data_IF_637530637851
#
_entry.id   IF_637530637851
#
_cell.length_a   1.000
_cell.length_b   1.000
_cell.length_c   1.000
_cell.angle_alpha   90.00
_cell.angle_beta   90.00
_cell.angle_gamma   90.00
#
_symmetry.space_group_name_H-M   'P 1'
#
loop_
_entity.id
_entity.type
_entity.pdbx_description
1 polymer ?
#
# COMPACT_ATOMS: atom_id res chain seq x y z
N UNK A 1 -17.46 8.11 -26.23
CA UNK A 1 -17.74 7.65 -24.46
C UNK A 1 -16.88 8.30 -23.73
N UNK A 2 -17.38 9.76 -23.15
CA UNK A 2 -17.11 9.81 -22.00
C UNK A 2 -17.15 9.87 -20.55
N UNK A 3 -15.63 9.37 -20.36
CA UNK A 3 -15.54 8.72 -18.58
C UNK A 3 -15.82 10.13 -18.19
N UNK A 4 -16.49 10.08 -16.92
CA UNK A 4 -17.13 11.05 -16.20
C UNK A 4 -15.76 11.53 -15.41
N UNK A 5 -15.21 12.27 -15.27
CA UNK A 5 -14.33 13.14 -14.33
C UNK A 5 -14.81 12.43 -12.93
N UNK A 6 -14.35 11.59 -12.01
CA UNK A 6 -14.27 11.25 -10.81
C UNK A 6 -13.68 12.57 -10.13
N UNK A 7 -14.31 13.72 -9.74
CA UNK A 7 -13.94 14.44 -8.84
C UNK A 7 -14.17 13.28 -7.38
N UNK A 8 -13.45 13.00 -7.15
CA UNK A 8 -12.63 12.50 -6.12
C UNK A 8 -12.52 13.68 -5.28
N UNK A 9 -13.67 14.22 -4.61
CA UNK A 9 -13.74 15.01 -3.50
C UNK A 9 -11.72 15.22 -2.99
N UNK A 10 -11.17 16.06 -3.19
CA UNK A 10 -9.94 16.18 -2.35
C UNK A 10 -9.79 15.69 -1.14
N UNK A 11 -11.06 16.52 -0.28
CA UNK A 11 -11.57 15.89 1.46
C UNK A 11 -11.60 14.93 1.46
N UNK A 12 -12.33 13.97 0.42
CA UNK A 12 -12.52 12.26 0.81
C UNK A 12 -11.34 11.34 0.93
N UNK A 13 -10.37 11.86 -0.27
CA UNK A 13 -9.15 11.53 0.04
C UNK A 13 -8.29 11.27 0.90
N UNK A 14 -8.36 13.03 1.51
CA UNK A 14 -7.33 12.91 2.69
C UNK A 14 -8.14 12.37 4.26
N UNK A 15 -9.23 12.20 4.04
CA UNK A 15 -10.24 11.72 5.39
C UNK A 15 -9.96 9.81 5.25
N UNK A 16 -9.93 9.65 4.13
CA UNK A 16 -9.98 8.22 4.07
C UNK A 16 -8.97 7.48 3.40
N UNK A 17 -7.40 8.10 3.19
CA UNK A 17 -6.71 7.50 2.99
C UNK A 17 -5.56 6.80 4.07
N UNK A 18 -5.73 7.19 5.32
CA UNK A 18 -5.30 6.30 6.44
C UNK A 18 -5.73 6.99 8.16
N UNK A 19 -6.90 6.64 8.27
CA UNK A 19 -7.35 6.45 9.44
C UNK A 19 -7.18 5.68 10.33
N UNK A 20 -6.78 5.22 11.50
CA UNK A 20 -5.51 4.94 12.44
C UNK A 20 -6.06 3.09 12.35
N UNK A 21 -7.27 2.57 11.52
CA UNK A 21 -7.47 1.78 11.54
C UNK A 21 -7.10 0.60 10.22
N UNK A 22 -6.01 0.93 9.79
CA UNK A 22 -5.28 -0.31 9.20
C UNK A 22 -5.73 -1.27 8.05
N UNK A 23 -6.57 -0.39 7.19
CA UNK A 23 -7.12 -1.39 6.02
C UNK A 23 -6.95 0.19 5.01
N UNK A 24 -6.14 -0.15 4.34
CA UNK A 24 -6.33 0.66 2.85
C UNK A 24 -7.75 0.84 2.52
N UNK A 25 -8.75 1.49 2.80
CA UNK A 25 -9.92 1.78 2.04
C UNK A 25 -10.16 0.69 0.52
N UNK A 26 -10.54 -0.42 0.55
CA UNK A 26 -9.78 -1.37 -0.21
C UNK A 26 -10.85 -0.90 -2.15
N UNK A 27 -12.34 -0.52 -1.92
CA UNK A 27 -13.32 0.40 -2.27
C UNK A 27 -12.37 1.61 -2.64
N UNK A 28 -11.49 2.65 -2.37
CA UNK A 28 -10.93 3.40 -2.92
C UNK A 28 -9.91 3.31 -3.76
N UNK A 29 -9.35 1.93 -3.06
CA UNK A 29 -8.19 1.90 -4.31
C UNK A 29 -8.55 1.83 -5.57
N UNK A 30 -9.54 0.64 -5.35
CA UNK A 30 -9.88 -0.41 -6.89
C UNK A 30 -10.29 0.82 -7.72
N UNK A 31 -10.91 1.90 -7.49
CA UNK A 31 -11.30 3.09 -8.52
C UNK A 31 -9.72 3.54 -9.22
N UNK A 32 -8.75 3.79 -8.81
CA UNK A 32 -7.47 4.08 -9.19
C UNK A 32 -6.30 2.60 -9.89
N UNK A 33 -6.46 1.50 -9.96
CA UNK A 33 -5.98 0.62 -10.29
C UNK A 33 -6.95 -0.57 -11.54
N UNK A 34 -5.98 -0.76 -12.51
CA UNK A 34 -6.49 -1.83 -14.12
C UNK A 34 -6.65 -3.28 -13.11
N UNK A 35 -7.50 -3.69 -14.13
CA UNK A 35 -7.99 -4.87 -13.72
C UNK A 35 -6.78 -6.01 -13.72
N UNK A 36 -5.41 -5.80 -14.24
CA UNK A 36 -4.15 -6.45 -14.12
C UNK A 36 -3.29 -5.94 -12.94
N UNK A 37 -3.85 -5.15 -11.66
CA UNK A 37 -3.73 -4.89 -10.34
C UNK A 37 -2.56 -3.86 -10.86
N UNK A 38 -1.92 -3.43 -11.96
CA UNK A 38 -1.24 -2.03 -12.33
C UNK A 38 -2.07 -0.37 -11.67
N UNK A 39 -1.12 0.02 -11.17
CA UNK A 39 -1.90 1.52 -11.33
C UNK A 39 -2.20 2.61 -11.95
N UNK A 40 -3.57 2.73 -12.60
CA UNK A 40 -3.52 3.75 -13.60
C UNK A 40 -2.91 5.01 -13.51
N UNK A 41 -1.86 5.72 -14.67
CA UNK A 41 -1.38 6.79 -15.02
C UNK A 41 -1.82 8.55 -14.30
N UNK A 42 -1.07 8.82 -13.72
CA UNK A 42 -1.21 10.23 -12.96
C UNK A 42 -2.31 11.30 -14.05
N UNK A 43 -1.84 11.09 -15.53
CA UNK A 43 -2.47 12.20 -16.76
C UNK A 43 -3.92 11.97 -16.15
N UNK A 44 -4.35 10.52 -16.06
CA UNK A 44 -5.87 9.98 -16.15
C UNK A 44 -6.30 10.07 -14.84
N UNK A 45 -5.78 10.08 -13.53
CA UNK A 45 -6.58 9.95 -12.46
C UNK A 45 -6.54 11.17 -12.22
N UNK A 46 -5.74 12.31 -12.77
CA UNK A 46 -5.54 13.84 -12.33
C UNK A 46 -5.17 14.13 -10.90
N UNK A 47 -4.35 13.49 -10.24
CA UNK A 47 -3.72 13.54 -8.50
C UNK A 47 -2.36 14.31 -8.73
N UNK A 48 -2.84 14.94 -7.73
CA UNK A 48 -1.23 15.79 -7.56
C UNK A 48 0.05 14.62 -7.25
N UNK A 49 0.86 14.78 -7.67
CA UNK A 49 2.18 14.64 -7.89
C UNK A 49 2.34 13.34 -6.56
N UNK A 50 2.32 13.88 -5.11
CA UNK A 50 2.14 13.53 -3.85
C UNK A 50 1.34 12.42 -3.34
N UNK A 51 -0.18 13.06 -3.80
CA UNK A 51 -0.74 12.01 -3.05
C UNK A 51 -0.71 10.86 -4.63
N UNK A 52 -0.48 10.93 -5.58
CA UNK A 52 -0.35 9.72 -6.35
C UNK A 52 0.98 8.86 -6.02
N UNK A 53 1.49 9.10 -5.62
CA UNK A 53 2.84 8.84 -4.57
C UNK A 53 2.06 8.11 -3.01
N UNK A 54 1.38 8.45 -2.75
CA UNK A 54 0.56 7.83 -1.28
C UNK A 54 -0.09 6.67 -1.52
N UNK A 55 -1.17 6.87 -2.69
CA UNK A 55 -1.86 5.74 -3.59
C UNK A 55 -1.17 4.84 -3.87
N UNK A 56 -0.05 4.94 -4.81
CA UNK A 56 0.90 3.76 -5.48
C UNK A 56 1.37 3.03 -4.02
N UNK A 57 1.75 3.51 -3.06
CA UNK A 57 2.10 2.89 -1.73
C UNK A 57 0.99 2.37 -1.30
N UNK A 58 0.17 2.70 -1.18
CA UNK A 58 -1.04 2.15 -0.11
C UNK A 58 -1.54 0.77 -1.47
N UNK A 59 -1.52 0.97 -2.78
CA UNK A 59 -1.80 -0.46 -3.77
C UNK A 59 -0.87 -1.32 -3.57
N UNK A 60 0.77 -0.90 -3.85
CA UNK A 60 1.54 -2.36 -3.45
C UNK A 60 1.70 -2.49 -2.06
N UNK A 61 0.80 -2.15 -1.37
CA UNK A 61 0.83 -2.61 0.22
C UNK A 61 -0.44 -3.65 0.45
N UNK A 62 -1.62 -3.06 -0.50
CA UNK A 62 -2.49 -3.78 -0.56
C UNK A 62 -2.30 -5.32 -1.32
N UNK A 63 -1.97 -5.08 -2.62
CA UNK A 63 -1.34 -6.24 -2.85
C UNK A 63 -0.39 -7.43 -2.34
N UNK A 64 0.54 -6.82 -1.74
CA UNK A 64 1.34 -7.83 -0.83
C UNK A 64 0.64 -8.62 0.41
N UNK A 65 -0.69 -7.94 0.80
CA UNK A 65 -1.35 -8.28 1.92
C UNK A 65 -2.88 -8.73 1.28
N UNK A 66 -2.82 -9.45 0.18
CA UNK A 66 -3.92 -9.96 -0.34
C UNK A 66 -5.08 -9.55 -0.35
N UNK A 67 -5.00 -8.17 -0.42
CA UNK A 67 -6.68 -7.70 -0.27
C UNK A 67 -7.20 -7.54 -1.37
N UNK A 68 -6.49 -7.57 -2.57
CA UNK A 68 -7.36 -7.33 -4.15
C UNK A 68 -6.96 -8.90 -5.11
N UNK A 69 -8.08 -9.31 -4.55
CA UNK A 69 -8.32 -10.65 -5.10
C UNK A 69 -8.35 -10.98 -6.52
N UNK A 70 -9.27 -9.68 -6.91
CA UNK A 70 -9.26 -9.88 -8.37
C UNK A 70 -8.74 -9.33 -9.24
N UNK A 71 -7.74 -8.26 -8.58
CA UNK A 71 -6.55 -7.66 -9.65
C UNK A 71 -5.16 -8.21 -9.75
N UNK A 72 -5.05 -9.13 -9.97
CA UNK A 72 -3.78 -9.90 -10.69
C UNK A 72 -3.18 -10.22 -11.85
N UNK A 73 -2.24 -10.10 -12.05
CA UNK A 73 -1.47 -10.22 -13.28
C UNK A 73 -2.08 -11.45 -14.21
N UNK A 74 -2.05 -11.70 -15.14
CA UNK A 74 -2.88 -12.73 -15.93
C UNK A 74 -1.53 -13.23 -16.63
N UNK A 75 -1.47 -14.69 -16.27
CA UNK A 75 -0.92 -15.86 -16.48
C UNK A 75 -1.19 -16.29 -17.88
N UNK A 76 0.12 -16.50 -18.37
CA UNK A 76 0.12 -16.91 -19.63
C UNK A 76 -0.98 -18.18 -19.66
N UNK A 77 -1.43 -18.83 -20.89
CA UNK A 77 -2.15 -20.10 -20.87
C UNK A 77 -1.65 -21.06 -20.58
N UNK A 78 -1.83 -22.12 -19.74
CA UNK A 78 -0.89 -23.17 -18.92
C UNK A 78 -0.06 -22.92 -17.98
N UNK A 79 0.02 -21.63 -17.30
CA UNK A 79 0.64 -21.66 -16.22
C UNK A 79 -0.04 -21.89 -14.97
N UNK A 80 0.07 -22.94 -14.28
CA UNK A 80 -0.10 -23.41 -12.95
C UNK A 80 0.77 -23.12 -11.98
N UNK A 81 0.26 -21.99 -10.67
CA UNK A 81 1.40 -21.25 -9.89
C UNK A 81 1.87 -22.65 -9.09
N UNK A 82 2.84 -22.46 -8.64
CA UNK A 82 3.27 -23.45 -7.76
C UNK A 82 2.72 -22.55 -6.09
N UNK A 83 2.10 -23.77 -5.05
CA UNK A 83 1.75 -23.52 -3.82
C UNK A 83 2.96 -22.69 -2.83
N UNK A 84 2.77 -22.02 -2.23
CA UNK A 84 4.10 -21.30 -2.01
C UNK A 84 3.38 -21.22 -0.19
N UNK A 85 4.21 -21.51 0.61
CA UNK A 85 3.19 -20.67 2.39
C UNK A 85 2.60 -19.16 2.24
N UNK A 86 1.35 -19.40 2.67
CA UNK A 86 0.78 -18.04 2.97
C UNK A 86 1.04 -17.81 4.25
N UNK A 87 1.57 -15.99 4.16
CA UNK A 87 2.41 -15.65 4.82
C UNK A 87 1.02 -14.09 5.31
N UNK A 88 0.00 -14.39 6.15
CA UNK A 88 -0.56 -13.41 6.51
C UNK A 88 0.13 -11.81 6.57
N UNK A 89 0.21 -11.00 6.27
CA UNK A 89 0.88 -9.55 6.11
C UNK A 89 0.45 -8.75 5.52
N UNK A 90 0.41 -7.46 6.64
CA UNK A 90 0.11 -6.31 6.47
C UNK A 90 1.23 -5.11 6.42
N UNK A 91 0.67 -4.38 6.14
CA UNK A 91 1.30 -2.63 6.33
C UNK A 91 2.71 -3.16 5.72
N UNK A 92 3.48 -4.15 4.87
CA UNK A 92 4.63 -4.46 4.44
C UNK A 92 5.15 -3.09 3.24
N UNK A 93 6.35 -2.26 3.81
CA UNK A 93 6.96 -1.63 2.81
C UNK A 93 7.53 -2.03 1.80
N UNK A 94 8.94 -2.98 2.31
CA UNK A 94 9.50 -3.48 0.91
C UNK A 94 9.02 -5.17 0.46
N UNK A 95 9.44 -5.29 -0.90
CA UNK A 95 9.12 -6.71 -1.49
C UNK A 95 9.77 -7.88 -0.62
N UNK A 96 9.17 -8.92 -0.63
CA UNK A 96 9.79 -10.12 0.06
C UNK A 96 10.86 -10.54 -0.30
N UNK A 97 11.70 -10.55 -1.58
CA UNK A 97 12.13 -10.92 -1.93
C UNK A 97 13.48 -10.09 -1.83
N UNK A 98 13.41 -8.79 -1.42
CA UNK A 98 14.52 -7.44 -1.94
C UNK A 98 14.93 -7.79 0.02
N UNK A 99 14.20 -7.72 0.68
CA UNK A 99 14.42 -7.78 2.44
C UNK A 99 15.50 -8.83 2.98
N UNK A 100 16.43 -8.71 3.29
CA UNK A 100 17.67 -9.50 3.89
C UNK A 100 17.16 -9.67 5.17
N UNK A 101 17.11 -10.96 5.84
CA UNK A 101 17.23 -11.15 7.33
C UNK A 101 18.29 -10.20 8.26
N UNK A 102 17.82 -9.46 9.04
CA UNK A 102 18.76 -8.78 10.11
C UNK A 102 19.48 -9.98 11.10
N UNK A 103 20.34 -10.34 10.88
CA UNK A 103 21.53 -11.40 11.89
C UNK A 103 21.71 -10.88 13.27
N UNK A 104 22.01 -9.46 13.06
CA UNK A 104 22.66 -8.50 13.97
C UNK A 104 21.51 -7.43 14.19
N UNK A 105 20.90 -7.27 15.33
CA UNK A 105 20.21 -6.58 15.85
C UNK A 105 20.89 -5.45 16.09
N UNK A 106 22.09 -5.42 17.10
CA UNK A 106 22.53 -4.43 17.77
C UNK A 106 22.07 -4.21 19.07
N UNK A 107 23.22 -3.13 20.15
CA UNK A 107 22.63 -2.76 21.46
C UNK A 107 21.36 -1.80 21.27
N UNK A 108 20.84 -1.29 22.78
CA UNK A 108 19.99 -0.38 22.48
C UNK A 108 20.19 0.71 21.88
N UNK A 109 21.06 1.03 21.84
CA UNK A 109 21.52 2.46 21.44
C UNK A 109 21.82 2.28 19.87
N UNK A 110 22.17 1.23 19.36
CA UNK A 110 22.12 1.28 18.20
C UNK A 110 20.90 -0.30 17.39
N UNK A 111 20.53 0.12 17.89
CA UNK A 111 19.49 -1.30 17.19
C UNK A 111 18.56 -0.90 15.97
N UNK A 112 18.87 -1.71 15.78
CA UNK A 112 18.30 -2.09 13.67
C UNK A 112 16.74 -1.87 13.71
N UNK A 113 15.90 -1.16 13.97
CA UNK A 113 14.51 -1.69 13.98
C UNK A 113 14.06 -1.52 12.39
N UNK A 114 12.71 -3.04 12.44
CA UNK A 114 12.09 -3.18 11.19
C UNK A 114 10.93 -2.21 11.15
N UNK A 115 11.28 -1.58 9.70
CA UNK A 115 10.26 -0.64 9.00
C UNK A 115 9.01 -1.48 8.70
N UNK A 116 7.72 -0.09 8.92
CA UNK A 116 6.69 -1.10 9.28
C UNK A 116 5.64 -0.17 8.49
N UNK A 117 4.75 -0.32 7.75
CA UNK A 117 4.02 1.12 7.11
C UNK A 117 4.97 1.94 5.89
N UNK A 118 4.33 2.77 5.41
CA UNK A 118 5.12 4.14 4.62
C UNK A 118 5.61 5.44 5.18
N UNK A 119 6.74 5.85 5.40
CA UNK A 119 6.50 7.70 5.72
C UNK A 119 6.13 8.16 5.14
N UNK A 120 5.33 8.20 3.85
CA UNK A 120 4.70 9.50 2.88
C UNK A 120 3.34 8.86 3.31
N UNK A 121 3.36 8.42 4.66
CA UNK A 121 1.43 8.20 5.12
C UNK A 121 1.56 8.86 6.52
N UNK A 122 2.56 9.83 7.02
CA UNK A 122 2.83 10.19 8.48
C UNK A 122 1.95 11.08 8.80
N UNK A 123 1.89 12.03 7.51
CA UNK A 123 1.04 13.28 7.92
C UNK A 123 -0.35 13.26 8.05
N UNK A 124 -0.88 11.69 7.90
CA UNK A 124 -2.33 11.53 7.55
C UNK A 124 -2.78 11.75 8.93
N UNK A 125 -4.36 11.91 9.01
CA UNK A 125 -5.14 12.29 10.27
C UNK A 125 -5.19 11.37 11.18
N UNK A 126 -3.81 11.56 12.38
CA UNK A 126 -4.46 10.60 13.55
C UNK A 126 -5.32 11.24 14.54
N UNK A 127 -5.95 10.12 15.15
CA UNK A 127 -7.33 10.35 16.06
C UNK A 127 -6.68 10.02 17.34
N UNK A 128 -5.38 9.24 17.46
CA UNK A 128 -4.81 8.47 18.98
C UNK A 128 -4.18 9.66 19.09
N UNK A 129 -3.52 9.89 20.65
CA UNK A 129 -2.85 10.84 20.50
C UNK A 129 -1.55 10.17 20.62
N UNK A 130 -1.71 9.05 20.44
CA UNK A 130 -0.17 8.33 20.10
C UNK A 130 0.26 8.37 18.36
N UNK A 131 1.36 9.37 18.14
CA UNK A 131 1.55 9.59 16.77
C UNK A 131 1.60 8.04 16.03
N UNK A 132 1.72 7.81 14.87
CA UNK A 132 2.23 6.55 14.27
C UNK A 132 3.63 6.11 14.08
N UNK A 133 3.14 4.51 14.45
CA UNK A 133 4.92 4.16 14.84
C UNK A 133 5.08 3.26 13.60
N UNK A 134 6.49 4.06 12.80
CA UNK A 134 6.60 3.07 11.55
C UNK A 134 8.07 2.60 11.41
N UNK A 135 8.54 2.43 12.57
CA UNK A 135 9.69 1.49 13.49
C UNK A 135 9.73 1.02 14.51
N UNK A 136 9.92 -0.63 14.67
CA UNK A 136 9.62 -1.58 15.64
C UNK A 136 10.90 -1.93 15.83
N UNK A 137 11.07 -2.28 17.02
CA UNK A 137 12.46 -2.97 17.29
C UNK A 137 12.55 -3.82 18.35
#
# INVERSE_FOLDING_TARGET
MAMRMMTVNKQHLALSTCSASGTADVLLLSQFIRPHGGMLPRKITGLCQEEHRKIEVCVKMAHRAGLLPNHRPLLPEGFVPKKKPQLNRYLTRWSRRSVKPIYNKGHRWNKVRMAVGSPLLKDNVCYSSKPLVLYHG
#
